data_IF_255459759471
#
_entry.id   IF_255459759471
#
_cell.length_a   1.000
_cell.length_b   1.000
_cell.length_c   1.000
_cell.angle_alpha   90.00
_cell.angle_beta   90.00
_cell.angle_gamma   90.00
#
_symmetry.space_group_name_H-M   'P 1'
#
loop_
_entity.id
_entity.type
_entity.pdbx_description
1 polymer ?
#
# COMPACT_ATOMS: atom_id res chain seq x y z
N UNK A 1 4.21 7.11 -12.12
CA UNK A 1 3.87 7.58 -10.70
C UNK A 1 4.47 8.24 -9.80
N UNK A 2 4.64 8.85 -9.08
CA UNK A 2 5.48 9.48 -8.22
C UNK A 2 5.06 9.88 -6.66
N UNK A 3 5.66 9.65 -5.39
CA UNK A 3 5.66 9.86 -4.34
C UNK A 3 6.29 10.78 -3.47
N UNK A 4 5.79 11.55 -2.97
CA UNK A 4 6.67 12.74 -2.43
C UNK A 4 5.95 12.54 -0.99
N UNK A 5 6.88 12.60 -0.02
CA UNK A 5 6.73 12.41 1.60
C UNK A 5 7.43 13.70 1.88
N UNK A 6 6.46 14.40 2.87
CA UNK A 6 7.10 16.00 3.34
C UNK A 6 6.69 16.09 4.70
N UNK A 7 7.74 16.33 5.71
CA UNK A 7 7.97 16.24 6.80
C UNK A 7 7.02 15.27 7.05
N UNK A 8 6.60 13.92 7.26
CA UNK A 8 6.21 13.20 7.66
C UNK A 8 6.43 12.19 8.97
N UNK A 9 5.53 12.77 10.15
CA UNK A 9 5.63 12.44 11.59
C UNK A 9 4.62 11.52 11.89
N UNK A 10 5.00 10.45 12.69
CA UNK A 10 3.96 9.11 13.19
C UNK A 10 4.42 8.86 14.40
N UNK A 11 3.60 8.90 15.52
CA UNK A 11 3.44 8.69 16.79
C UNK A 11 2.39 7.50 17.08
N UNK A 12 3.16 6.61 17.82
CA UNK A 12 1.87 5.68 18.43
C UNK A 12 1.52 6.08 19.55
N UNK A 13 0.19 5.57 20.04
CA UNK A 13 0.29 5.65 21.45
C UNK A 13 0.21 7.04 21.62
N UNK A 14 0.25 8.27 21.53
CA UNK A 14 0.29 9.51 22.02
C UNK A 14 -0.02 9.93 23.25
N UNK A 15 0.80 10.88 23.93
CA UNK A 15 0.06 10.71 25.75
C UNK A 15 -0.36 9.98 26.28
N UNK A 16 0.45 8.51 26.29
CA UNK A 16 0.47 7.08 26.99
C UNK A 16 1.80 7.06 27.51
N UNK A 17 1.85 6.31 28.24
CA UNK A 17 3.16 5.76 28.72
C UNK A 17 4.23 5.05 28.49
N UNK A 18 3.53 4.26 26.70
CA UNK A 18 4.09 3.75 25.78
C UNK A 18 3.64 3.94 24.56
N UNK A 19 3.41 5.54 24.21
CA UNK A 19 4.37 6.70 22.96
C UNK A 19 5.42 6.37 22.63
N UNK A 20 5.29 6.13 21.28
CA UNK A 20 6.24 5.97 20.47
C UNK A 20 6.46 6.91 19.16
N UNK A 21 7.36 7.53 19.33
CA UNK A 21 7.57 8.07 17.74
C UNK A 21 8.21 7.09 16.75
N UNK A 22 7.36 6.77 15.76
CA UNK A 22 8.20 5.65 14.68
C UNK A 22 8.65 6.30 13.13
N UNK A 23 8.26 7.81 13.28
CA UNK A 23 8.93 7.95 11.77
C UNK A 23 8.60 10.06 12.99
N UNK A 24 9.96 10.21 12.22
CA UNK A 24 9.63 12.35 12.56
C UNK A 24 10.47 12.65 11.54
N UNK A 25 9.85 13.38 10.99
CA UNK A 25 10.19 14.46 9.74
C UNK A 25 11.00 13.71 8.45
N UNK A 26 10.04 12.76 8.22
CA UNK A 26 10.63 12.19 6.79
C UNK A 26 10.60 12.92 5.70
N UNK A 27 11.05 13.28 4.90
CA UNK A 27 11.18 13.44 3.89
C UNK A 27 11.69 12.45 2.41
N UNK A 28 10.65 12.29 1.88
CA UNK A 28 11.60 11.52 0.87
C UNK A 28 10.96 11.74 -0.71
N UNK A 29 11.09 11.76 -1.84
CA UNK A 29 10.42 11.63 -3.21
C UNK A 29 11.02 10.44 -3.98
N UNK A 30 10.41 10.06 -4.52
CA UNK A 30 10.53 8.81 -5.32
C UNK A 30 10.23 9.01 -6.53
N UNK A 31 10.48 9.26 -7.82
CA UNK A 31 10.23 9.45 -9.14
C UNK A 31 9.34 8.19 -9.80
N UNK A 32 9.00 8.83 -11.08
CA UNK A 32 8.39 7.67 -11.78
C UNK A 32 9.29 6.65 -12.42
N UNK A 33 9.17 5.37 -12.55
CA UNK A 33 10.68 4.25 -12.78
C UNK A 33 11.30 4.24 -11.66
N UNK A 34 11.67 4.61 -10.64
CA UNK A 34 12.37 4.47 -9.71
C UNK A 34 12.69 3.26 -8.77
N UNK A 35 13.56 2.49 -8.67
CA UNK A 35 13.66 1.16 -7.52
C UNK A 35 14.06 1.77 -6.56
N UNK A 36 13.62 2.24 -5.25
CA UNK A 36 14.26 2.47 -4.26
C UNK A 36 14.04 1.68 -3.04
N UNK A 37 15.02 1.22 -2.66
CA UNK A 37 15.45 -0.18 -0.76
C UNK A 37 15.55 0.75 0.37
N UNK A 38 14.97 0.13 1.07
CA UNK A 38 14.39 0.76 2.49
C UNK A 38 15.29 -0.08 3.53
N UNK A 39 16.65 0.43 3.81
CA UNK A 39 16.80 -0.60 4.67
C UNK A 39 17.63 -0.10 6.22
N UNK A 40 17.49 -0.73 6.86
CA UNK A 40 17.29 -0.40 8.72
C UNK A 40 17.44 -1.79 9.32
N UNK A 41 17.34 -1.64 10.17
CA UNK A 41 16.85 -2.57 11.43
C UNK A 41 15.52 -2.86 12.08
N UNK A 42 15.29 -3.81 12.59
CA UNK A 42 13.67 -3.90 13.04
C UNK A 42 13.05 -2.66 13.97
N UNK A 43 12.25 -2.60 13.73
CA UNK A 43 11.69 -0.92 14.70
C UNK A 43 12.06 0.38 14.18
N UNK A 44 12.88 0.34 13.28
CA UNK A 44 13.29 1.49 12.10
C UNK A 44 12.38 2.41 11.76
N UNK A 45 10.97 2.18 11.84
CA UNK A 45 10.22 2.33 10.96
C UNK A 45 10.07 1.93 9.39
N UNK A 46 10.36 1.21 9.09
CA UNK A 46 10.39 1.08 7.43
C UNK A 46 8.89 0.16 7.08
N UNK A 47 8.27 -0.27 7.65
CA UNK A 47 7.14 -1.22 7.75
C UNK A 47 5.71 0.18 8.26
N UNK A 48 6.08 0.97 9.14
CA UNK A 48 5.40 2.17 9.41
C UNK A 48 5.64 3.42 8.65
N UNK A 49 6.09 3.63 7.87
CA UNK A 49 6.25 4.50 6.47
C UNK A 49 5.81 3.43 5.27
N UNK A 50 6.24 2.11 4.94
CA UNK A 50 5.12 1.72 3.54
C UNK A 50 3.56 1.36 4.07
N UNK A 51 3.42 1.51 5.28
CA UNK A 51 1.37 1.47 5.75
C UNK A 51 0.92 3.05 5.83
N UNK A 52 1.90 4.10 5.61
CA UNK A 52 1.49 5.29 5.12
C UNK A 52 1.51 5.54 3.64
N UNK A 53 2.13 5.02 3.00
CA UNK A 53 1.79 4.85 1.42
C UNK A 53 0.77 4.69 0.87
N UNK A 54 -0.56 3.77 1.61
CA UNK A 54 -1.28 3.26 0.78
C UNK A 54 -2.65 3.73 1.44
N UNK A 55 -2.67 4.69 2.76
CA UNK A 55 -3.19 5.17 3.43
C UNK A 55 -3.68 4.26 4.84
N UNK A 56 -3.05 3.01 5.10
CA UNK A 56 -3.23 1.93 6.24
C UNK A 56 -3.08 2.85 7.85
N UNK A 57 -2.49 3.38 7.55
CA UNK A 57 -1.85 4.52 8.91
C UNK A 57 -1.91 6.10 8.10
N UNK A 58 -3.04 7.05 9.15
CA UNK A 58 -2.80 8.37 9.00
C UNK A 58 -1.41 9.06 9.89
N UNK A 59 -1.00 10.29 9.23
CA UNK A 59 0.02 10.53 10.11
C UNK A 59 -0.32 11.44 10.90
N UNK A 60 0.32 11.64 12.35
CA UNK A 60 0.56 12.68 13.05
C UNK A 60 0.67 13.94 12.37
N UNK A 61 1.54 14.32 11.68
CA UNK A 61 1.77 15.05 11.30
C UNK A 61 2.68 15.41 9.19
N UNK A 62 2.77 16.13 8.88
CA UNK A 62 3.62 15.97 7.52
C UNK A 62 2.45 15.90 6.52
N UNK A 63 2.32 15.19 5.37
CA UNK A 63 1.74 14.81 4.46
C UNK A 63 2.29 14.30 3.09
N UNK A 64 1.77 13.45 2.28
CA UNK A 64 2.19 12.41 1.24
C UNK A 64 1.02 12.70 0.10
N UNK A 65 2.03 12.75 -1.10
CA UNK A 65 1.58 13.51 -2.63
C UNK A 65 1.94 12.21 -3.15
N UNK A 66 0.61 11.49 -3.85
CA UNK A 66 0.95 10.21 -5.20
C UNK A 66 0.29 10.75 -6.05
N UNK A 67 1.30 11.07 -7.06
CA UNK A 67 0.80 11.98 -8.37
C UNK A 67 0.32 13.31 -8.08
N UNK A 68 0.91 14.06 -7.22
CA UNK A 68 0.62 15.53 -6.87
C UNK A 68 -0.29 15.29 -5.61
N UNK A 69 -1.25 14.56 -5.60
CA UNK A 69 -2.77 13.96 -5.02
C UNK A 69 -2.62 14.18 -3.46
N UNK A 70 -2.76 15.19 -2.44
CA UNK A 70 -2.04 14.80 -1.13
C UNK A 70 -3.30 14.13 -0.52
N UNK A 71 -2.72 12.65 -0.08
CA UNK A 71 -3.33 11.16 0.44
C UNK A 71 -3.92 11.18 1.71
N UNK A 72 -3.30 12.12 2.49
CA UNK A 72 -3.16 12.58 3.91
C UNK A 72 -4.83 13.60 3.99
N UNK A 73 -5.14 14.12 2.54
CA UNK A 73 -6.42 14.88 2.69
C UNK A 73 -7.40 14.14 2.99
N UNK A 74 -8.60 14.54 4.11
CA UNK A 74 -9.91 13.91 4.14
C UNK A 74 -10.85 14.30 2.87
N UNK A 75 -10.30 14.84 1.67
CA UNK A 75 -11.07 15.07 0.46
C UNK A 75 -10.89 13.40 -0.61
N UNK A 76 -10.00 13.11 -0.38
CA UNK A 76 -9.30 11.76 -1.06
C UNK A 76 -9.76 10.45 -0.79
N UNK A 77 -10.25 9.42 -1.46
CA UNK A 77 -10.98 8.56 -1.59
C UNK A 77 -9.98 7.67 -1.65
N UNK A 78 -9.70 7.03 -0.18
CA UNK A 78 -8.52 6.15 -0.19
C UNK A 78 -8.46 4.89 -1.09
N UNK A 79 -9.68 4.55 -2.11
CA UNK A 79 -9.86 3.54 -2.43
C UNK A 79 -9.20 3.54 -3.98
N UNK A 80 -9.62 5.15 -4.48
CA UNK A 80 -8.53 5.42 -5.79
C UNK A 80 -7.15 5.36 -6.02
N UNK A 81 -6.69 5.71 -4.91
CA UNK A 81 -4.89 5.62 -4.53
C UNK A 81 -4.94 4.14 -4.19
N UNK A 82 -5.73 3.46 -3.67
CA UNK A 82 -5.44 2.03 -3.41
C UNK A 82 -5.29 1.22 -4.58
N UNK A 83 -6.20 1.28 -5.46
CA UNK A 83 -5.53 0.80 -6.86
C UNK A 83 -4.24 1.73 -7.91
N UNK A 84 -3.66 2.05 -7.11
CA UNK A 84 -2.35 2.55 -7.70
C UNK A 84 -1.51 2.25 -7.12
N UNK A 85 -1.70 1.73 -5.57
CA UNK A 85 -0.46 1.60 -4.85
C UNK A 85 -0.81 0.27 -4.22
N UNK A 86 -0.53 -1.17 -4.96
CA UNK A 86 -0.08 -2.55 -4.40
C UNK A 86 1.08 -2.05 -3.04
N UNK A 87 0.55 -3.11 -2.35
CA UNK A 87 0.79 -3.29 -0.69
C UNK A 87 1.46 -4.64 -0.58
N UNK A 88 2.42 -5.61 -0.34
CA UNK A 88 2.96 -6.53 -0.35
C UNK A 88 3.35 -6.74 0.89
N UNK A 89 2.61 -7.53 2.15
CA UNK A 89 3.11 -7.50 3.71
C UNK A 89 4.53 -8.63 3.95
N UNK A 90 4.94 -8.37 4.86
CA UNK A 90 5.38 -9.39 5.36
C UNK A 90 4.58 -10.34 5.99
N UNK A 91 5.25 -11.79 5.16
CA UNK A 91 4.16 -13.03 5.57
C UNK A 91 3.22 -13.47 4.52
N UNK A 92 3.16 -12.19 3.41
CA UNK A 92 2.15 -12.46 2.42
C UNK A 92 1.25 -13.70 2.24
N UNK A 93 1.77 -15.00 2.48
CA UNK A 93 0.69 -16.34 2.73
C UNK A 93 -0.61 -16.49 3.87
N UNK A 94 -0.18 -15.44 4.79
CA UNK A 94 -1.37 -15.70 5.54
C UNK A 94 -2.10 -14.93 5.17
N UNK A 95 -2.05 -14.43 3.94
CA UNK A 95 -3.37 -13.49 2.90
C UNK A 95 -4.53 -13.89 2.18
N UNK A 96 -3.96 -15.18 1.86
CA UNK A 96 -4.77 -16.58 1.16
C UNK A 96 -5.36 -17.01 2.38
N UNK A 97 -7.06 -16.85 1.61
CA UNK A 97 -8.08 -17.44 2.41
C UNK A 97 -8.90 -18.01 1.43
N UNK A 98 -9.11 -18.02 0.55
CA UNK A 98 -9.88 -18.81 -0.92
C UNK A 98 -9.32 -20.06 -1.07
N UNK A 99 -10.24 -20.93 -1.37
CA UNK A 99 -9.98 -21.93 -1.81
C UNK A 99 -9.32 -22.55 -3.39
N UNK A 100 -8.84 -21.10 -4.00
CA UNK A 100 -8.33 -21.38 -4.84
C UNK A 100 -7.42 -19.71 -5.38
N UNK A 101 -6.04 -20.18 -6.23
CA UNK A 101 -5.45 -18.77 -6.84
C UNK A 101 -6.53 -17.89 -7.48
N UNK A 102 -7.41 -18.17 -8.35
CA UNK A 102 -8.00 -17.34 -9.06
C UNK A 102 -9.59 -16.68 -8.06
N UNK A 103 -10.06 -17.24 -7.22
CA UNK A 103 -10.54 -16.52 -6.32
C UNK A 103 -10.03 -15.64 -5.20
N UNK A 104 -8.61 -15.83 -4.74
CA UNK A 104 -7.90 -14.94 -4.18
C UNK A 104 -7.60 -13.55 -4.82
N UNK A 105 -6.96 -14.23 -6.35
CA UNK A 105 -6.71 -12.93 -6.86
C UNK A 105 -7.75 -12.04 -7.33
N UNK A 106 -8.98 -12.49 -7.86
CA UNK A 106 -10.20 -12.07 -8.13
C UNK A 106 -10.65 -10.98 -6.96
N UNK A 107 -10.19 -11.52 -5.72
CA UNK A 107 -11.34 -10.58 -4.51
C UNK A 107 -10.89 -8.91 -4.70
N UNK A 108 -9.77 -8.62 -4.98
CA UNK A 108 -9.28 -7.28 -5.50
C UNK A 108 -10.40 -6.52 -6.10
N UNK A 109 -10.05 -7.26 -7.98
CA UNK A 109 -10.97 -6.67 -9.16
C UNK A 109 -12.59 -6.97 -8.45
N UNK A 110 -13.25 -7.33 -7.77
CA UNK A 110 -14.55 -7.86 -7.27
C UNK A 110 -14.66 -6.47 -5.85
N UNK A 111 -13.31 -6.30 -5.26
CA UNK A 111 -14.08 -5.21 -4.48
C UNK A 111 -14.51 -3.58 -5.11
N UNK A 112 -13.59 -3.47 -6.30
CA UNK A 112 -13.65 -2.62 -7.69
C UNK A 112 -15.27 -2.48 -8.14
N UNK A 113 -16.41 -3.44 -7.88
CA UNK A 113 -17.48 -3.07 -8.53
C UNK A 113 -17.32 -3.56 -10.00
N UNK A 114 -16.34 -4.02 -10.20
CA UNK A 114 -16.13 -4.69 -11.87
C UNK A 114 -17.25 -5.44 -12.66
N UNK A 115 -17.26 -5.86 -13.17
CA UNK A 115 -18.19 -6.81 -13.95
C UNK A 115 -17.64 -8.29 -14.22
N UNK A 116 -17.94 -9.42 -14.14
CA UNK A 116 -17.54 -10.54 -13.69
C UNK A 116 -16.88 -11.20 -14.94
N UNK A 117 -16.55 -10.50 -16.45
CA UNK A 117 -15.90 -10.55 -17.58
C UNK A 117 -14.93 -10.07 -17.27
N UNK A 118 -14.76 -8.27 -17.06
CA UNK A 118 -13.55 -7.77 -16.74
C UNK A 118 -12.89 -8.40 -15.16
N UNK A 119 -13.63 -9.17 -14.49
CA UNK A 119 -13.02 -9.60 -13.37
C UNK A 119 -12.06 -10.46 -13.52
N UNK A 120 -12.24 -11.42 -14.74
CA UNK A 120 -11.81 -12.95 -15.30
C UNK A 120 -10.63 -12.25 -16.14
N UNK A 121 -10.91 -11.38 -16.84
CA UNK A 121 -10.05 -10.81 -17.82
C UNK A 121 -8.95 -10.47 -16.84
N UNK A 122 -8.62 -9.90 -15.95
CA UNK A 122 -7.94 -8.95 -15.20
C UNK A 122 -7.27 -10.02 -14.47
N UNK A 123 -7.78 -11.10 -13.49
CA UNK A 123 -7.23 -12.14 -13.38
C UNK A 123 -6.33 -13.07 -14.20
N UNK A 124 -7.05 -13.69 -15.38
CA UNK A 124 -6.18 -14.42 -16.48
C UNK A 124 -4.94 -13.66 -16.30
N UNK A 125 -4.52 -12.16 -16.59
CA UNK A 125 -3.89 -11.35 -17.19
C UNK A 125 -2.43 -11.21 -15.69
N UNK A 126 -3.35 -10.90 -14.82
CA UNK A 126 -2.03 -10.90 -13.55
C UNK A 126 -1.21 -12.00 -13.46
N UNK A 127 -2.16 -13.13 -13.32
CA UNK A 127 -1.53 -14.63 -13.07
C UNK A 127 -0.57 -14.77 -14.33
N UNK A 128 -0.70 -14.18 -15.66
CA UNK A 128 0.26 -14.82 -16.72
C UNK A 128 1.67 -13.79 -16.51
N UNK A 129 1.38 -12.52 -15.77
CA UNK A 129 2.48 -11.37 -15.39
C UNK A 129 3.26 -12.15 -14.68
N UNK A 130 3.03 -12.92 -13.52
CA UNK A 130 3.91 -13.48 -12.55
C UNK A 130 4.08 -15.00 -12.81
N UNK A 131 3.79 -15.50 -14.43
CA UNK A 131 3.98 -17.05 -14.60
C UNK A 131 2.98 -17.97 -13.99
N UNK A 132 1.76 -17.72 -13.39
CA UNK A 132 1.21 -18.83 -13.37
C UNK A 132 0.07 -19.17 -14.28
N UNK A 133 0.10 -20.16 -14.47
CA UNK A 133 -0.96 -21.12 -15.12
C UNK A 133 -2.50 -20.53 -14.78
N UNK A 134 -3.41 -19.92 -15.40
CA UNK A 134 -4.82 -20.07 -14.77
C UNK A 134 -5.45 -20.71 -14.78
N UNK A 135 -5.24 -22.44 -15.10
CA UNK A 135 -5.85 -23.43 -14.73
C UNK A 135 -5.10 -23.92 -13.67
N UNK A 136 -4.35 -23.49 -12.81
CA UNK A 136 -3.34 -23.92 -11.54
C UNK A 136 -4.91 -23.11 -10.21
#
# INVERSE_FOLDING_TARGET
>A
MSIKIENLTHVYMPKTPFEKKALDNVNLTIEDGEFLALIGHTGSGKSTLIQHLNGLLEPSSGRILVDEVDITSKEVKLTDIRKKIGLVFQYPEYQLFEETIEKDVAFGPNNLGLSAEEVSNRVKKSMEMVGLDYET
#
